data_IF_526034917049
#
_entry.id   IF_526034917049
#
_cell.length_a   1.000
_cell.length_b   1.000
_cell.length_c   1.000
_cell.angle_alpha   90.00
_cell.angle_beta   90.00
_cell.angle_gamma   90.00
#
_symmetry.space_group_name_H-M   'P 1'
#
loop_
_entity.id
_entity.type
_entity.pdbx_description
1 polymer ?
#
# COMPACT_ATOMS: atom_id res chain seq x y z
N UNK A 1 -46.35 -17.25 -2.96
CA UNK A 1 -45.12 -17.55 -2.48
C UNK A 1 -45.01 -15.62 -2.81
N UNK A 2 -44.42 -15.27 -1.63
CA UNK A 2 -44.07 -13.63 -1.36
C UNK A 2 -43.06 -13.60 -1.72
N UNK A 3 -41.96 -12.53 -2.33
CA UNK A 3 -41.11 -12.39 -3.30
C UNK A 3 -40.64 -11.58 -1.69
N UNK A 4 -39.49 -11.99 -1.36
CA UNK A 4 -38.70 -11.62 -0.03
C UNK A 4 -37.91 -10.16 -0.33
N UNK A 5 -38.82 -8.98 -0.14
CA UNK A 5 -38.11 -7.72 -0.01
C UNK A 5 -36.90 -7.62 0.16
N UNK A 6 -35.97 -7.69 -0.16
CA UNK A 6 -34.12 -7.01 -0.61
C UNK A 6 -34.21 -6.28 -0.07
N UNK A 7 -34.22 -5.62 1.03
CA UNK A 7 -34.28 -4.22 1.82
C UNK A 7 -32.79 -3.67 1.26
N UNK A 8 -32.18 -2.55 0.17
CA UNK A 8 -31.45 -1.92 0.07
C UNK A 8 -31.14 -1.34 1.06
N UNK A 9 -30.77 -1.09 2.04
CA UNK A 9 -29.46 -0.63 3.11
C UNK A 9 -28.47 -0.29 2.45
N UNK A 10 -28.13 1.29 3.01
CA UNK A 10 -26.76 1.84 2.41
C UNK A 10 -25.93 0.61 3.19
N UNK A 11 -25.24 -0.32 1.88
CA UNK A 11 -23.92 -1.55 2.50
C UNK A 11 -22.64 -0.59 3.18
N UNK A 12 -22.78 -0.39 4.60
CA UNK A 12 -21.19 0.23 5.26
C UNK A 12 -19.99 0.14 4.43
N UNK A 13 -19.29 0.78 4.38
CA UNK A 13 -17.88 0.89 3.89
C UNK A 13 -17.01 -0.14 5.01
N UNK A 14 -16.65 -1.37 4.26
CA UNK A 14 -15.58 -2.14 4.69
C UNK A 14 -14.70 -1.59 5.72
N UNK A 15 -14.11 -2.23 6.84
CA UNK A 15 -13.79 -1.33 7.85
C UNK A 15 -11.92 -1.01 6.95
N UNK A 16 -11.47 0.11 7.62
CA UNK A 16 -10.12 0.27 7.10
C UNK A 16 -8.97 -0.13 8.41
N UNK A 17 -8.26 -0.71 7.70
CA UNK A 17 -6.80 -1.32 8.68
C UNK A 17 -5.50 -0.33 8.03
N UNK A 18 -4.61 0.11 8.74
CA UNK A 18 -3.75 0.96 8.42
C UNK A 18 -2.35 0.35 9.35
N UNK A 19 -1.48 0.05 8.60
CA UNK A 19 -0.39 -0.97 9.31
C UNK A 19 1.05 -1.01 8.56
N UNK A 20 2.02 -1.07 9.21
CA UNK A 20 3.33 -0.71 9.29
C UNK A 20 3.64 -2.75 8.52
N UNK A 21 4.13 -3.27 7.71
CA UNK A 21 4.24 -4.38 7.34
C UNK A 21 5.78 -5.04 6.65
N UNK A 22 6.05 -6.22 6.98
CA UNK A 22 7.39 -6.22 6.42
C UNK A 22 6.49 -6.96 5.05
N UNK A 23 6.52 -7.02 3.64
CA UNK A 23 6.51 -7.88 2.86
C UNK A 23 7.50 -9.69 2.75
N UNK A 24 6.40 -10.52 2.86
CA UNK A 24 7.20 -11.96 3.08
C UNK A 24 7.25 -12.59 1.49
N UNK A 25 6.42 -12.25 0.90
CA UNK A 25 6.02 -12.75 -0.48
C UNK A 25 4.75 -11.81 -1.40
N UNK A 26 5.51 -12.00 -2.88
CA UNK A 26 4.42 -11.78 -3.94
C UNK A 26 3.99 -12.52 -4.59
N UNK A 27 2.29 -12.95 -4.69
CA UNK A 27 2.45 -13.80 -5.59
C UNK A 27 1.14 -13.14 -7.39
N UNK A 28 1.58 -13.57 -7.91
CA UNK A 28 0.80 -12.95 -9.20
C UNK A 28 -0.51 -13.86 -9.54
N UNK A 29 -1.61 -13.09 -9.63
CA UNK A 29 -2.76 -13.76 -9.93
C UNK A 29 -3.81 -13.64 -11.39
N UNK A 30 -4.16 -14.51 -11.97
CA UNK A 30 -4.97 -14.06 -12.99
C UNK A 30 -5.72 -12.95 -13.10
N UNK A 31 -5.93 -11.83 -13.62
CA UNK A 31 -6.89 -10.29 -13.89
C UNK A 31 -8.15 -10.59 -14.89
N UNK A 32 -8.45 -11.76 -15.13
CA UNK A 32 -9.55 -12.48 -15.86
C UNK A 32 -10.67 -12.56 -15.21
N UNK A 33 -11.49 -11.77 -15.05
CA UNK A 33 -12.56 -11.58 -13.92
C UNK A 33 -14.12 -11.87 -14.83
N UNK A 34 -14.04 -12.37 -16.03
CA UNK A 34 -15.49 -12.82 -16.92
C UNK A 34 -16.22 -11.57 -17.83
N UNK A 35 -16.74 -11.91 -18.10
CA UNK A 35 -17.68 -11.37 -18.82
C UNK A 35 -18.64 -10.37 -17.73
N UNK A 36 -18.12 -9.37 -18.42
CA UNK A 36 -18.67 -7.86 -17.52
C UNK A 36 -17.45 -7.52 -16.84
N UNK A 37 -16.53 -7.63 -17.03
CA UNK A 37 -16.02 -6.96 -15.85
C UNK A 37 -14.56 -6.15 -16.89
N UNK A 38 -13.74 -5.20 -16.52
CA UNK A 38 -12.74 -4.34 -16.93
C UNK A 38 -11.73 -5.14 -16.58
N UNK A 39 -10.70 -5.78 -17.05
CA UNK A 39 -9.59 -6.57 -17.21
C UNK A 39 -8.20 -5.70 -16.68
N UNK A 40 -8.17 -5.80 -15.73
CA UNK A 40 -6.76 -4.91 -15.27
C UNK A 40 -5.17 -5.75 -16.27
N UNK A 41 -4.74 -5.10 -16.36
CA UNK A 41 -3.41 -5.61 -16.79
C UNK A 41 -2.15 -6.36 -15.76
N UNK A 42 -2.60 -6.67 -14.62
CA UNK A 42 -1.59 -6.68 -13.80
C UNK A 42 -2.91 -7.22 -12.26
N UNK A 43 -2.63 -8.66 -11.76
CA UNK A 43 -3.19 -8.31 -10.40
C UNK A 43 -1.78 -9.48 -9.61
N UNK A 44 -1.89 -9.21 -8.21
CA UNK A 44 -0.96 -9.51 -7.31
C UNK A 44 -1.65 -9.82 -6.06
N UNK A 45 -1.27 -11.29 -5.11
CA UNK A 45 -1.28 -11.27 -3.74
C UNK A 45 -0.37 -11.06 -2.84
N UNK A 46 -0.29 -9.83 -2.42
CA UNK A 46 1.39 -9.38 -1.30
C UNK A 46 1.03 -9.97 0.05
N UNK A 47 1.48 -10.51 0.24
CA UNK A 47 1.98 -11.17 2.01
C UNK A 47 2.83 -10.83 2.84
N UNK A 48 2.30 -10.13 3.73
CA UNK A 48 2.95 -9.12 4.59
C UNK A 48 2.95 -9.61 6.51
N UNK A 49 3.55 -9.54 7.18
CA UNK A 49 3.95 -9.49 8.29
C UNK A 49 3.76 -8.32 9.13
N UNK A 50 2.71 -8.09 9.76
CA UNK A 50 2.41 -6.76 10.64
C UNK A 50 3.27 -6.33 11.45
N UNK A 51 3.94 -5.40 11.65
CA UNK A 51 4.80 -4.56 12.76
C UNK A 51 4.64 -3.74 13.21
N UNK A 52 3.39 -2.87 12.99
CA UNK A 52 3.00 -2.10 13.74
C UNK A 52 1.63 -1.71 12.74
N UNK A 53 0.60 -1.81 13.86
CA UNK A 53 -0.89 -1.07 13.68
C UNK A 53 -1.20 0.27 13.88
N UNK A 54 -1.20 1.29 13.17
CA UNK A 54 -2.01 2.44 13.14
C UNK A 54 -3.16 2.78 13.11
N UNK A 55 -4.23 1.89 12.72
CA UNK A 55 -5.65 2.21 12.41
C UNK A 55 -6.27 0.90 12.68
N UNK A 56 -7.45 0.41 13.07
CA UNK A 56 -8.04 -1.02 13.21
C UNK A 56 -7.69 -2.02 13.76
N UNK A 57 -6.62 -1.69 14.67
CA UNK A 57 -6.38 -2.42 15.95
C UNK A 57 -5.59 -3.54 15.78
N UNK A 58 -4.84 -4.34 16.09
CA UNK A 58 -4.38 -5.61 15.65
C UNK A 58 -4.92 -6.64 14.87
N UNK A 59 -3.76 -7.06 13.29
CA UNK A 59 -4.11 -7.37 12.86
C UNK A 59 -3.79 -9.37 12.90
N UNK A 60 -4.36 -9.72 11.93
CA UNK A 60 -3.66 -11.56 11.81
C UNK A 60 -2.66 -11.18 11.45
N UNK A 61 -1.52 -12.21 11.18
CA UNK A 61 -0.15 -12.39 10.65
C UNK A 61 -0.38 -13.71 10.36
N UNK A 62 -0.03 -14.14 8.81
CA UNK A 62 0.39 -12.55 7.96
C UNK A 62 -0.73 -12.36 7.57
N UNK A 63 -0.63 -10.86 6.80
CA UNK A 63 -2.08 -10.43 6.07
C UNK A 63 -1.95 -10.73 4.37
N UNK A 64 -2.59 -11.12 3.62
CA UNK A 64 -3.22 -11.13 2.52
C UNK A 64 -3.79 -10.28 1.90
N UNK A 65 -3.27 -9.01 1.15
CA UNK A 65 -3.68 -8.16 0.25
C UNK A 65 -3.85 -8.67 -0.86
N UNK A 66 -4.98 -7.90 -1.60
CA UNK A 66 -5.30 -8.09 -2.96
C UNK A 66 -5.00 -6.62 -3.48
N UNK A 67 -4.29 -6.37 -4.61
CA UNK A 67 -4.20 -5.82 -5.48
C UNK A 67 -4.50 -5.73 -6.95
N UNK A 68 -4.76 -5.34 -7.75
CA UNK A 68 -5.26 -4.74 -9.17
C UNK A 68 -5.14 -3.49 -9.68
N UNK A 69 -3.81 -3.93 -11.10
CA UNK A 69 -3.74 -2.36 -11.63
C UNK A 69 -3.37 -2.99 -12.87
N UNK A 70 -2.91 -1.16 -13.67
CA UNK A 70 -2.90 -1.35 -15.13
C UNK A 70 -1.00 -1.00 -15.26
N UNK A 71 -0.44 -1.22 -14.33
CA UNK A 71 1.22 -0.25 -14.08
C UNK A 71 2.16 -1.32 -13.76
N UNK A 72 1.55 -2.80 -13.15
CA UNK A 72 2.45 -3.62 -12.79
C UNK A 72 2.30 -3.98 -10.95
N UNK A 73 3.15 -4.18 -10.94
CA UNK A 73 3.79 -4.25 -9.17
C UNK A 73 4.14 -2.81 -8.72
N UNK A 74 3.84 -2.69 -7.74
CA UNK A 74 3.25 -1.27 -6.82
C UNK A 74 4.67 -1.28 -6.37
N UNK A 75 5.10 0.19 -6.83
CA UNK A 75 6.26 0.56 -6.21
C UNK A 75 7.03 0.01 -4.65
N UNK A 76 5.86 0.57 -4.18
CA UNK A 76 6.58 0.24 -2.63
C UNK A 76 6.85 -1.30 -2.13
N UNK A 77 6.44 -2.37 -3.29
CA UNK A 77 6.13 -3.87 -2.76
C UNK A 77 7.66 -3.78 -3.41
N UNK A 78 8.83 -3.18 -3.95
CA UNK A 78 10.54 -3.33 -3.98
C UNK A 78 11.04 -3.33 -2.72
N UNK A 79 10.21 -3.04 -1.66
CA UNK A 79 11.13 -2.48 -0.26
C UNK A 79 10.67 -3.75 0.77
N UNK A 80 11.56 -4.22 1.34
CA UNK A 80 11.37 -5.02 3.00
C UNK A 80 9.99 -4.75 3.36
N UNK A 81 9.44 -2.87 3.74
CA UNK A 81 8.88 -2.94 4.65
C UNK A 81 7.99 -1.51 4.09
N UNK A 82 6.32 -1.55 3.93
CA UNK A 82 5.65 -0.48 3.66
C UNK A 82 4.51 -0.52 4.64
N UNK A 83 3.91 0.86 4.52
CA UNK A 83 2.86 1.59 5.13
C UNK A 83 1.53 1.51 4.35
N UNK A 84 0.85 0.54 4.74
CA UNK A 84 -0.51 -0.10 3.94
C UNK A 84 -1.70 0.33 4.08
N UNK A 85 -2.67 0.75 3.46
CA UNK A 85 -4.06 1.15 3.71
C UNK A 85 -4.78 -0.06 3.00
N UNK A 86 -5.40 -0.91 3.95
CA UNK A 86 -5.86 -1.64 3.43
C UNK A 86 -7.85 -1.94 3.73
N UNK A 87 -8.20 -2.41 2.96
CA UNK A 87 -9.84 -2.62 3.40
C UNK A 87 -10.36 -3.73 3.67
N UNK A 88 -10.36 -4.72 4.79
CA UNK A 88 -10.91 -5.70 5.04
C UNK A 88 -12.33 -6.04 4.79
N UNK A 89 -12.59 -6.90 4.09
CA UNK A 89 -13.56 -7.79 3.30
C UNK A 89 -13.89 -9.30 3.88
N UNK A 90 -15.40 -9.35 3.91
CA UNK A 90 -15.51 -10.74 4.06
C UNK A 90 -15.01 -11.82 3.09
N UNK A 91 -14.47 -11.61 2.41
CA UNK A 91 -13.62 -12.47 1.51
C UNK A 91 -12.61 -12.53 1.05
N UNK A 92 -11.72 -11.15 1.09
CA UNK A 92 -10.69 -10.61 1.14
C UNK A 92 -10.63 -9.02 1.06
N UNK A 93 -9.04 -9.23 1.22
CA UNK A 93 -8.66 -7.75 1.97
C UNK A 93 -8.39 -6.59 0.68
N UNK A 94 -8.50 -5.75 0.63
CA UNK A 94 -8.15 -4.96 -0.66
C UNK A 94 -7.21 -3.62 -0.32
N UNK A 95 -5.94 -3.73 -1.31
CA UNK A 95 -5.15 -2.34 -1.23
C UNK A 95 -5.92 -0.97 -1.43
N UNK A 96 -6.27 -0.42 -0.18
CA UNK A 96 -7.18 1.31 -0.68
C UNK A 96 -6.01 1.48 -2.14
N UNK A 97 -6.68 2.22 -2.73
CA UNK A 97 -6.15 2.91 -4.19
C UNK A 97 -5.51 4.02 -4.40
N UNK A 98 -3.87 3.60 -4.53
CA UNK A 98 -3.17 4.30 -4.46
C UNK A 98 -2.18 4.51 -2.94
N UNK A 99 -2.65 3.96 -2.21
CA UNK A 99 -2.33 4.28 -0.75
C UNK A 99 -1.38 2.93 -0.28
N UNK A 100 0.00 3.34 -0.96
CA UNK A 100 0.91 2.44 0.33
C UNK A 100 2.15 2.98 0.10
N UNK A 101 3.09 2.75 1.07
CA UNK A 101 4.31 3.93 1.13
C UNK A 101 5.15 2.84 1.75
N UNK A 102 6.54 2.90 0.95
CA UNK A 102 7.86 1.92 1.21
C UNK A 102 8.29 3.30 2.53
N UNK A 103 8.47 2.40 3.26
CA UNK A 103 8.64 3.15 4.35
C UNK A 103 9.86 2.49 5.41
N UNK A 104 10.81 3.23 6.47
CA UNK A 104 12.19 2.36 6.85
C UNK A 104 11.54 2.81 8.24
N UNK A 105 12.57 2.25 9.28
CA UNK A 105 12.80 2.49 10.68
C UNK A 105 13.33 3.51 10.83
N UNK A 106 12.98 4.42 11.68
CA UNK A 106 13.65 5.53 11.99
C UNK A 106 14.84 5.58 13.13
N UNK A 107 15.78 6.16 13.22
CA UNK A 107 16.66 5.86 13.99
C UNK A 107 16.48 6.48 15.46
N UNK A 108 15.17 6.72 16.24
CA UNK A 108 14.45 7.61 17.06
C UNK A 108 12.96 6.36 17.30
N UNK A 109 13.09 5.41 16.47
CA UNK A 109 12.21 4.13 16.53
C UNK A 109 11.00 4.55 15.64
N UNK A 110 10.79 4.95 15.20
CA UNK A 110 9.31 5.83 14.64
C UNK A 110 9.29 5.41 13.04
N UNK A 111 8.72 4.88 11.94
CA UNK A 111 8.78 4.97 10.92
C UNK A 111 8.65 6.22 9.84
N UNK A 112 8.91 5.88 8.70
CA UNK A 112 9.54 7.28 7.78
C UNK A 112 9.59 7.07 6.44
N UNK A 113 9.02 7.72 5.52
CA UNK A 113 8.97 7.57 3.66
C UNK A 113 9.77 8.72 3.36
N UNK A 114 10.60 8.32 2.81
CA UNK A 114 11.59 9.24 2.01
C UNK A 114 11.06 9.72 0.24
N UNK A 115 10.25 11.23 0.59
CA UNK A 115 9.59 10.94 -1.14
C UNK A 115 11.35 11.50 -1.87
N UNK A 116 10.95 11.26 -2.97
CA UNK A 116 11.93 12.04 -4.48
C UNK A 116 11.12 13.99 -4.45
N UNK A 117 11.40 14.34 -3.24
CA UNK A 117 11.52 16.22 -3.86
C UNK A 117 12.02 16.94 -4.96
N UNK A 118 11.26 17.05 -5.59
CA UNK A 118 11.68 17.85 -7.03
C UNK A 118 12.14 19.32 -6.05
N UNK A 119 12.58 20.15 -6.03
CA UNK A 119 12.94 21.37 -5.33
C UNK A 119 12.16 22.19 -5.94
N UNK A 120 11.06 21.95 -7.23
CA UNK A 120 9.97 22.99 -7.28
C UNK A 120 8.52 22.69 -6.37
N UNK A 121 8.38 21.48 -5.54
CA UNK A 121 7.40 20.95 -5.33
C UNK A 121 7.10 21.80 -3.92
N UNK A 122 6.24 23.11 -4.23
CA UNK A 122 5.75 23.89 -3.40
C UNK A 122 4.27 23.35 -2.79
N UNK A 123 3.86 22.00 -2.77
CA UNK A 123 2.43 21.63 -2.36
C UNK A 123 2.37 21.34 -0.78
N UNK A 124 1.06 21.90 -0.51
CA UNK A 124 0.79 21.49 0.99
C UNK A 124 1.72 20.81 1.98
N UNK A 125 2.29 19.62 1.37
CA UNK A 125 3.17 18.52 1.77
C UNK A 125 4.29 18.71 2.28
N UNK A 126 4.98 20.06 2.11
CA UNK A 126 6.35 20.75 2.84
C UNK A 126 5.95 20.85 4.19
N UNK A 127 4.46 21.07 4.67
CA UNK A 127 4.94 21.48 6.07
C UNK A 127 5.16 19.82 6.87
N UNK A 128 4.94 18.71 6.07
CA UNK A 128 4.89 17.56 7.35
C UNK A 128 6.77 17.04 7.06
N UNK A 129 6.87 18.03 6.43
CA UNK A 129 8.41 16.90 5.86
C UNK A 129 9.26 17.37 7.22
N UNK A 130 10.50 16.11 7.13
CA UNK A 130 11.15 16.34 8.17
C UNK A 130 12.74 16.41 7.62
N UNK A 131 13.89 16.47 8.51
CA UNK A 131 14.93 15.79 8.13
C UNK A 131 14.80 14.33 8.61
N UNK A 132 14.75 13.40 8.13
CA UNK A 132 14.56 11.86 9.12
C UNK A 132 16.45 11.01 8.77
N UNK A 133 16.68 10.34 10.00
CA UNK A 133 17.68 9.58 9.94
C UNK A 133 17.27 8.20 10.21
N UNK A 134 17.50 7.64 8.79
CA UNK A 134 16.98 5.91 9.38
C UNK A 134 18.04 5.44 9.85
N UNK A 135 17.28 4.44 11.07
CA UNK A 135 18.02 3.30 11.41
C UNK A 135 19.09 2.57 10.76
N UNK A 136 18.68 2.04 9.72
CA UNK A 136 19.50 1.37 8.61
C UNK A 136 19.23 2.04 7.67
N UNK A 137 20.04 1.35 6.53
CA UNK A 137 19.88 1.99 5.34
C UNK A 137 19.33 1.20 5.05
N UNK A 138 18.12 2.01 3.60
CA UNK A 138 16.81 1.53 3.60
C UNK A 138 17.58 0.01 2.58
N UNK A 139 16.78 -0.75 2.54
CA UNK A 139 16.78 -2.05 1.86
C UNK A 139 15.48 -2.10 0.55
N UNK A 140 15.98 -2.44 -0.26
CA UNK A 140 15.10 -3.41 -1.21
C UNK A 140 14.39 -4.45 -0.16
N UNK A 141 13.68 -5.32 -1.10
CA UNK A 141 13.05 -6.46 -0.19
C UNK A 141 13.90 -7.68 -1.04
N UNK A 142 13.91 -8.86 -0.21
CA UNK A 142 14.63 -9.78 -0.99
C UNK A 142 13.48 -10.96 -1.16
N UNK A 143 12.28 -10.25 -1.40
CA UNK A 143 10.78 -11.41 -1.99
C UNK A 143 11.35 -11.29 -3.03
N UNK A 144 10.52 -12.01 -3.78
CA UNK A 144 11.07 -13.00 -5.69
C UNK A 144 10.24 -11.96 -6.45
N UNK A 145 10.32 -11.14 -7.03
CA UNK A 145 9.46 -10.18 -7.84
C UNK A 145 9.23 -11.10 -9.09
N UNK A 146 8.21 -11.31 -9.53
CA UNK A 146 7.41 -11.79 -10.91
C UNK A 146 8.24 -11.22 -11.91
N UNK A 147 9.24 -12.15 -13.11
CA UNK A 147 9.95 -11.78 -14.06
C UNK A 147 9.15 -10.81 -14.96
N UNK A 148 8.08 -10.93 -15.58
CA UNK A 148 7.33 -9.57 -16.01
C UNK A 148 7.11 -8.42 -15.35
N UNK A 149 7.73 -8.09 -13.71
CA UNK A 149 7.59 -6.87 -13.49
C UNK A 149 9.60 -6.99 -13.08
N UNK A 150 9.99 -7.33 -13.11
CA UNK A 150 11.69 -7.55 -13.17
C UNK A 150 12.32 -6.48 -14.21
N UNK A 151 11.51 -6.14 -15.28
CA UNK A 151 11.91 -5.36 -16.06
C UNK A 151 11.94 -3.86 -16.29
N UNK A 152 10.86 -3.74 -15.25
CA UNK A 152 10.54 -2.62 -14.57
C UNK A 152 11.62 -2.42 -13.13
N UNK A 153 12.61 -2.11 -14.11
CA UNK A 153 13.55 -1.71 -13.08
C UNK A 153 13.44 -0.10 -12.22
N UNK A 154 13.78 0.09 -10.47
CA UNK A 154 13.91 1.42 -9.75
C UNK A 154 13.99 2.82 -10.50
N UNK A 155 13.46 3.20 -11.06
CA UNK A 155 13.63 4.12 -11.98
C UNK A 155 13.77 5.63 -10.78
N UNK A 156 14.79 6.44 -11.56
CA UNK A 156 14.86 7.89 -10.63
C UNK A 156 14.00 8.63 -10.17
N UNK A 157 12.54 8.39 -10.07
CA UNK A 157 11.32 8.38 -10.00
C UNK A 157 10.94 7.87 -8.22
N UNK A 158 11.05 6.82 -8.28
CA UNK A 158 11.12 5.61 -6.87
C UNK A 158 11.61 6.48 -5.77
N UNK A 159 10.23 7.06 -5.11
CA UNK A 159 10.61 7.19 -3.73
C UNK A 159 11.24 6.38 -3.19
N UNK A 160 11.93 6.77 -1.91
CA UNK A 160 12.56 5.94 -1.07
C UNK A 160 13.50 5.07 -1.51
N UNK A 161 15.10 6.08 -1.62
CA UNK A 161 16.01 4.74 -2.86
C UNK A 161 16.91 4.43 -1.77
N UNK A 162 16.80 3.30 -2.14
CA UNK A 162 17.81 1.80 -1.02
C UNK A 162 18.86 2.42 -1.12
N UNK A 163 19.79 2.07 0.09
CA UNK A 163 21.20 2.61 0.25
C UNK A 163 21.19 3.93 1.12
N UNK A 164 19.86 4.67 1.14
CA UNK A 164 20.34 5.80 2.13
C UNK A 164 19.97 5.65 3.15
N UNK A 165 20.51 6.89 4.51
CA UNK A 165 20.45 6.67 5.36
C UNK A 165 19.76 8.14 5.95
N UNK A 166 19.85 9.31 5.14
CA UNK A 166 19.42 10.38 5.90
C UNK A 166 18.35 11.20 4.25
N UNK A 167 17.55 11.66 5.31
CA UNK A 167 16.35 12.12 3.94
C UNK A 167 16.15 13.20 4.27
N UNK A 168 16.25 14.80 3.62
CA UNK A 168 16.51 15.71 3.90
C UNK A 168 14.58 16.66 4.00
N UNK A 169 14.06 15.29 3.75
CA UNK A 169 12.19 15.60 3.18
C UNK A 169 11.72 14.53 3.30
N UNK A 170 11.99 14.07 4.75
CA UNK A 170 11.05 12.86 4.68
C UNK A 170 9.79 13.42 5.81
N UNK A 171 8.73 12.58 5.59
CA UNK A 171 7.33 11.98 6.11
C UNK A 171 6.98 11.31 7.19
N UNK A 172 6.77 11.42 8.44
CA UNK A 172 6.78 10.05 9.46
C UNK A 172 5.54 9.42 8.68
N UNK A 173 5.52 8.28 9.17
CA UNK A 173 4.22 7.15 9.10
C UNK A 173 2.54 7.48 9.79
N UNK A 174 3.02 8.56 10.28
CA UNK A 174 1.30 8.85 11.23
C UNK A 174 1.09 10.17 10.61
N UNK A 175 1.97 11.14 10.07
CA UNK A 175 1.52 12.27 9.45
C UNK A 175 1.13 11.43 7.72
N UNK A 176 1.71 10.44 7.30
CA UNK A 176 0.98 10.00 6.09
C UNK A 176 -0.30 9.69 6.33
N UNK A 177 -0.66 8.81 7.69
CA UNK A 177 -2.02 8.03 7.72
C UNK A 177 -3.51 9.94 8.15
N UNK A 178 -2.37 10.27 8.94
CA UNK A 178 -3.19 11.91 8.93
C UNK A 178 -4.07 12.46 7.51
N UNK A 179 -2.71 12.79 6.43
CA UNK A 179 -3.14 12.96 5.27
C UNK A 179 -4.00 12.36 4.18
N UNK A 180 -3.80 11.03 4.77
CA UNK A 180 -4.59 10.18 3.33
C UNK A 180 -5.67 9.29 4.11
N UNK A 181 -5.85 8.89 4.89
CA UNK A 181 -6.34 7.45 5.80
C UNK A 181 -8.02 8.50 5.27
N UNK A 182 -8.51 9.78 5.81
CA UNK A 182 -9.84 10.62 5.38
C UNK A 182 -10.19 10.55 4.08
N UNK A 183 -9.25 10.27 2.91
CA UNK A 183 -9.51 10.44 1.23
C UNK A 183 -9.37 9.01 0.99
N UNK A 184 -9.51 7.71 1.76
CA UNK A 184 -8.85 6.44 1.25
C UNK A 184 -10.21 5.82 0.92
N UNK A 185 -9.99 4.95 0.07
CA UNK A 185 -10.98 5.01 -1.18
C UNK A 185 -10.70 3.12 -1.15
N UNK A 186 -11.61 1.92 -1.29
CA UNK A 186 -11.33 1.09 -1.56
C UNK A 186 -10.46 0.66 -3.09
N UNK A 187 -8.87 -0.03 -3.13
CA UNK A 187 -9.17 -0.25 -4.37
C UNK A 187 -9.69 -1.07 -5.43
N UNK A 188 -9.45 -1.12 -6.09
CA UNK A 188 -10.56 -2.31 -7.62
C UNK A 188 -10.53 -3.50 -7.16
N UNK A 189 -11.72 -3.69 -6.50
CA UNK A 189 -12.48 -5.04 -6.24
C UNK A 189 -12.68 -5.59 -7.63
N UNK A 190 -12.24 -6.67 -8.15
CA UNK A 190 -12.51 -7.05 -9.25
C UNK A 190 -14.63 -7.31 -8.97
N UNK A 191 -14.92 -6.01 -10.18
CA UNK A 191 -16.44 -5.84 -10.26
C UNK A 191 -17.64 -6.45 -9.28
N UNK A 192 -17.97 -5.62 -8.60
CA UNK A 192 -18.84 -5.45 -7.98
C UNK A 192 -19.76 -4.98 -8.47
N UNK A 193 -20.28 -5.36 -9.60
CA UNK A 193 -21.85 -4.03 -9.73
C UNK A 193 -23.20 -3.91 -8.40
N UNK A 194 -22.95 -2.95 -7.97
CA UNK A 194 -23.71 -3.15 -7.10
C UNK A 194 -25.27 -2.48 -7.55
#
# INVERSE_FOLDING_TARGET
MQAADVSSGPVAAPPLAIFVGRLLSIEEVDTDCGENCAPFDSGYVLVYQPLKSMEGGPLPSPVRVQFFGHYGLPSFARFDTALLFVFLGEHQDVLARYLGFPVAQTADGRWAYCPDTHPDDTSPRDRSLARITFARKVEATDAEIPQDDARHRFTRRDAMRPGIRHCAAGMHAEDLVRLHAPDAEPGYLRVWQF
#
